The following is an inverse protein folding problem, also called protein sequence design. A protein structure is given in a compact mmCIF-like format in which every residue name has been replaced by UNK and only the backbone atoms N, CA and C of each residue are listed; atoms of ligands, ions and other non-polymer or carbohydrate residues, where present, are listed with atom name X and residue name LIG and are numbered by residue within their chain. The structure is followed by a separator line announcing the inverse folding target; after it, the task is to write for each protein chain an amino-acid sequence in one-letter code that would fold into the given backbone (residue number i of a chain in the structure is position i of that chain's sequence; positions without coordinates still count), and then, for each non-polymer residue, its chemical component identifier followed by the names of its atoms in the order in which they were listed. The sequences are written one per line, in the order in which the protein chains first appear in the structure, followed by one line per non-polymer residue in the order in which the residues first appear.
data_IF_087899286722
#
_entry.id   IF_087899286722
#
_cell.length_a   1.000
_cell.length_b   1.000
_cell.length_c   1.000
_cell.angle_alpha   90.00
_cell.angle_beta   90.00
_cell.angle_gamma   90.00
#
_symmetry.space_group_name_H-M   'P 1'
#
loop_
_entity.id
_entity.type
_entity.pdbx_description
1 polymer ?
#
# COMPACT_ATOMS: atom_id res chain seq x y z
N UNK A 1 19.86 4.70 -1.51
CA UNK A 1 18.72 5.16 -0.94
C UNK A 1 17.11 4.63 -1.31
N UNK A 2 16.14 4.24 -0.40
CA UNK A 2 15.45 2.81 -0.26
C UNK A 2 14.64 3.05 -1.33
N UNK A 3 13.68 2.66 -2.16
CA UNK A 3 12.87 2.41 -3.55
C UNK A 3 11.80 2.52 -2.45
N UNK A 4 11.32 3.57 -2.03
CA UNK A 4 9.94 3.81 -1.10
C UNK A 4 8.82 3.10 -2.46
N UNK A 5 8.06 1.71 -1.95
CA UNK A 5 7.13 1.11 -2.82
C UNK A 5 6.16 2.29 -3.05
N UNK A 6 5.67 2.27 -4.35
CA UNK A 6 4.34 3.04 -4.54
C UNK A 6 3.41 2.75 -3.29
N UNK A 7 3.21 1.91 -2.52
CA UNK A 7 2.64 1.70 -1.15
C UNK A 7 2.84 3.21 -0.13
N UNK A 8 4.28 2.65 0.19
CA UNK A 8 4.68 3.73 1.16
C UNK A 8 4.59 5.06 1.10
N UNK A 9 4.46 5.49 -0.75
CA UNK A 9 4.33 6.66 -1.09
C UNK A 9 2.95 7.28 -0.93
N UNK A 10 2.09 6.55 -1.30
CA UNK A 10 0.80 6.90 -0.94
C UNK A 10 0.15 7.33 0.43
N UNK A 11 0.67 6.10 1.49
CA UNK A 11 0.72 6.62 2.98
C UNK A 11 0.94 7.56 3.22
N UNK A 12 2.20 8.32 2.77
CA UNK A 12 3.06 9.22 3.32
C UNK A 12 2.29 10.78 2.98
N UNK A 13 1.62 10.46 1.23
CA UNK A 13 1.10 11.49 0.60
C UNK A 13 -0.53 11.61 1.56
N UNK A 14 -0.72 10.76 2.15
CA UNK A 14 -1.70 10.98 3.15
C UNK A 14 -1.83 10.96 4.54
N UNK A 15 -0.75 11.78 4.56
CA UNK A 15 0.07 12.21 6.27
C UNK A 15 -0.62 11.04 7.07
N UNK A 16 -0.16 9.85 6.96
CA UNK A 16 -0.38 9.10 7.66
C UNK A 16 0.46 8.01 8.47
N UNK A 17 0.91 7.68 9.22
CA UNK A 17 2.10 6.40 10.03
C UNK A 17 1.42 5.18 9.74
N UNK A 18 1.99 4.40 9.62
CA UNK A 18 1.84 2.60 9.73
C UNK A 18 0.56 2.03 10.29
N UNK A 19 0.71 2.70 11.74
CA UNK A 19 -0.42 2.15 12.50
C UNK A 19 -2.11 2.97 12.38
N UNK A 20 -1.91 4.06 12.19
CA UNK A 20 -2.66 5.25 11.58
C UNK A 20 -3.38 4.48 10.66
N UNK A 21 -2.76 4.12 9.33
CA UNK A 21 -3.27 3.50 8.01
C UNK A 21 -3.84 1.75 8.72
N UNK A 22 -3.12 0.93 9.29
CA UNK A 22 -3.52 -0.01 9.89
C UNK A 22 -4.82 0.11 10.34
N UNK A 23 -5.31 0.85 11.49
CA UNK A 23 -6.38 1.54 11.99
C UNK A 23 -7.46 1.36 10.98
N UNK A 24 -7.36 2.19 9.74
CA UNK A 24 -8.07 2.24 8.88
C UNK A 24 -8.69 1.58 7.81
N UNK A 25 -7.50 0.60 7.96
CA UNK A 25 -7.50 -0.48 7.17
C UNK A 25 -8.13 -2.40 7.73
N UNK A 26 -8.65 -1.63 9.20
CA UNK A 26 -9.26 -3.13 10.51
C UNK A 26 -8.20 -3.88 10.25
N UNK A 27 -6.11 -3.51 10.10
CA UNK A 27 -5.65 -4.51 10.11
C UNK A 27 -4.67 -3.93 11.01
N UNK A 28 -3.13 -4.39 11.11
CA UNK A 28 -2.40 -4.92 12.16
C UNK A 28 -0.90 -3.69 11.11
N UNK A 29 -0.14 -3.03 11.83
CA UNK A 29 1.01 -2.00 11.98
C UNK A 29 1.86 -3.16 10.74
N UNK A 30 2.41 -4.01 11.64
CA UNK A 30 3.05 -5.48 10.99
C UNK A 30 2.71 -5.60 9.22
N UNK A 31 1.44 -5.68 9.39
CA UNK A 31 0.54 -6.27 7.73
C UNK A 31 0.96 -4.89 7.23
N UNK A 32 0.92 -3.68 7.07
CA UNK A 32 1.06 -2.78 6.86
C UNK A 32 2.35 -2.39 6.34
N UNK A 33 3.35 -2.65 7.12
CA UNK A 33 5.02 -2.32 7.10
C UNK A 33 5.37 -3.38 5.92
N UNK A 34 4.88 -4.96 6.29
CA UNK A 34 5.03 -5.66 5.18
C UNK A 34 4.59 -5.65 3.74
N UNK A 35 3.38 -4.79 3.80
CA UNK A 35 2.67 -4.74 2.29
C UNK A 35 3.73 -3.85 1.43
N UNK A 36 4.21 -2.70 2.32
CA UNK A 36 5.16 -1.73 1.89
C UNK A 36 6.30 -1.89 1.90
N UNK A 37 6.85 -3.33 2.05
CA UNK A 37 8.30 -3.86 2.12
C UNK A 37 8.54 -4.77 0.59
N UNK A 38 7.13 -4.57 -0.22
CA UNK A 38 7.31 -5.44 -1.52
C UNK A 38 7.35 -6.61 -1.16
N UNK A 39 7.67 -7.47 -0.08
CA UNK A 39 7.75 -8.70 0.44
C UNK A 39 6.60 -9.80 0.60
N UNK A 40 5.68 -9.18 0.14
CA UNK A 40 4.32 -9.75 -0.07
C UNK A 40 3.73 -9.71 -1.57
N UNK A 41 3.06 -10.98 -1.77
CA UNK A 41 1.85 -10.23 -3.17
C UNK A 41 0.59 -9.96 -2.74
N UNK A 42 0.31 -8.86 -2.25
CA UNK A 42 -1.43 -8.33 -1.87
C UNK A 42 -1.81 -8.91 -2.95
N UNK A 43 -3.24 -9.22 -2.60
CA UNK A 43 -4.19 -9.45 -3.49
C UNK A 43 -4.70 -8.15 -4.04
N UNK A 44 -5.36 -8.03 -5.52
CA UNK A 44 -6.09 -7.19 -5.62
C UNK A 44 -7.07 -6.19 -4.76
N UNK A 45 -7.70 -7.10 -4.28
CA UNK A 45 -8.47 -6.48 -3.20
C UNK A 45 -7.86 -5.73 -2.00
N UNK A 46 -6.51 -6.10 -1.40
CA UNK A 46 -5.99 -5.39 -0.62
C UNK A 46 -5.61 -4.21 -0.99
N UNK A 47 -4.88 -4.16 -2.41
CA UNK A 47 -4.78 -2.75 -2.60
C UNK A 47 -5.94 -1.60 -3.00
N UNK A 48 -6.81 -2.33 -3.38
CA UNK A 48 -8.13 -1.23 -3.29
C UNK A 48 -8.81 -0.72 -2.39
N UNK A 49 -8.61 -1.28 -1.22
CA UNK A 49 -8.63 -1.13 0.54
C UNK A 49 -7.41 0.37 0.86
N UNK A 50 -6.62 -0.40 0.35
CA UNK A 50 -5.10 0.68 0.80
C UNK A 50 -5.49 1.92 0.21
N UNK A 51 -5.79 1.58 -1.47
CA UNK A 51 -5.86 2.84 -2.12
C UNK A 51 -7.08 3.81 -1.52
N UNK A 52 -8.09 2.81 -1.13
CA UNK A 52 -9.36 3.41 -0.22
C UNK A 52 -8.71 4.38 1.29
N UNK A 53 -8.28 3.48 1.89
CA UNK A 53 -7.80 4.10 2.75
C UNK A 53 -6.94 5.46 3.23
N UNK A 54 -5.64 5.30 1.94
CA UNK A 54 -5.41 7.03 1.67
C UNK A 54 -5.56 7.53 0.61
N UNK A 55 -7.14 7.35 0.51
CA UNK A 55 -7.60 9.00 -0.69
C UNK A 55 -6.85 8.38 -1.39
N UNK A 56 -6.48 7.30 -2.48
CA UNK A 56 -6.11 7.24 -4.14
C UNK A 56 -6.31 6.28 -4.86
N UNK A 57 -6.20 6.60 -5.97
CA UNK A 57 -6.87 5.56 -7.04
C UNK A 57 -6.09 4.29 -7.63
N UNK A 58 -6.31 3.28 -7.28
CA UNK A 58 -5.47 1.91 -7.95
C UNK A 58 -5.69 1.64 -9.45
N UNK A 59 -4.54 2.05 -9.97
CA UNK A 59 -4.52 1.79 -11.40
C UNK A 59 -2.82 0.39 -11.82
N UNK A 60 -3.37 -0.47 -12.66
CA UNK A 60 -2.98 -1.74 -12.91
C UNK A 60 -2.89 -1.77 -14.42
N UNK A 61 -1.39 -1.44 -14.39
CA UNK A 61 -0.87 -1.92 -16.05
C UNK A 61 -0.27 -3.37 -16.58
N UNK A 62 -0.52 -3.99 -17.44
CA UNK A 62 0.38 -5.17 -17.92
C UNK A 62 1.26 -4.23 -19.20
N UNK A 63 2.15 -4.93 -19.40
CA UNK A 63 3.33 -4.68 -19.99
C UNK A 63 4.09 -5.79 -20.45
N UNK A 64 4.34 -5.84 -21.66
CA UNK A 64 5.23 -6.63 -22.36
C UNK A 64 6.33 -7.38 -21.53
N UNK A 65 5.34 -8.88 -22.09
CA UNK A 65 6.26 -9.86 -21.38
C UNK A 65 7.55 -9.99 -22.20
N UNK A 66 8.87 -9.54 -22.10
CA UNK A 66 9.83 -9.62 -23.03
C UNK A 66 10.33 -11.26 -22.55
#
# INVERSE_FOLDING_TARGET
MFALTSLARARSRAGLTQEELAQRMGTTQSVIARLESGRSKPSTRTLERYAKATGTKLRITLEAAE
#
